data_IF_298810920791
#
_entry.id   IF_298810920791
#
_cell.length_a   1.000
_cell.length_b   1.000
_cell.length_c   1.000
_cell.angle_alpha   90.00
_cell.angle_beta   90.00
_cell.angle_gamma   90.00
#
_symmetry.space_group_name_H-M   'P 1'
#
loop_
_entity.id
_entity.type
_entity.pdbx_description
1 polymer ?
#
# COMPACT_ATOMS: atom_id res chain seq x y z
N UNK A 1 4.84 -18.61 -2.06
CA UNK A 1 4.64 -17.32 -2.97
C UNK A 1 3.47 -17.52 -3.57
N UNK A 2 2.48 -18.62 -3.77
CA UNK A 2 1.02 -18.52 -4.07
C UNK A 2 0.38 -18.20 -3.36
N UNK A 3 -0.10 -18.33 -2.20
CA UNK A 3 -0.82 -17.89 -1.16
C UNK A 3 -0.50 -16.38 -0.96
N UNK A 4 0.82 -15.69 -1.18
CA UNK A 4 1.83 -14.49 -1.28
C UNK A 4 1.06 -13.76 -2.15
N UNK A 5 0.62 -14.22 -3.22
CA UNK A 5 0.90 -13.39 -4.57
C UNK A 5 -1.26 -12.92 -4.48
N UNK A 6 -1.92 -14.35 -3.60
CA UNK A 6 -3.52 -14.01 -3.45
C UNK A 6 -3.52 -12.90 -2.36
N UNK A 7 -3.28 -13.03 -1.59
CA UNK A 7 -3.08 -11.97 -0.20
C UNK A 7 -2.75 -10.41 -0.91
N UNK A 8 -1.78 -10.27 -2.05
CA UNK A 8 -1.68 -9.22 -2.22
C UNK A 8 -2.60 -8.49 -3.39
N UNK A 9 -2.99 -9.49 -4.27
CA UNK A 9 -4.03 -9.05 -5.28
C UNK A 9 -5.30 -8.96 -4.66
N UNK A 10 -5.87 -9.44 -3.43
CA UNK A 10 -6.49 -9.03 -2.88
C UNK A 10 -6.52 -7.81 -1.81
N UNK A 11 -5.41 -7.65 -1.24
CA UNK A 11 -4.81 -6.38 -0.84
C UNK A 11 -5.68 -5.17 -1.50
N UNK A 12 -4.95 -4.95 -3.05
CA UNK A 12 -4.35 -3.87 -4.06
C UNK A 12 -5.87 -4.15 -4.65
N UNK A 13 -6.92 -5.38 -4.96
CA UNK A 13 -7.79 -5.00 -5.15
C UNK A 13 -9.06 -4.21 -4.49
N UNK A 14 -9.08 -4.17 -2.94
CA UNK A 14 -9.77 -2.92 -2.15
C UNK A 14 -8.92 -1.91 -1.87
N UNK A 15 -8.05 -1.77 -1.93
CA UNK A 15 -7.34 -0.26 -1.28
C UNK A 15 -6.06 0.12 -2.68
N UNK A 16 -6.22 1.19 -2.89
CA UNK A 16 -5.48 2.01 -3.88
C UNK A 16 -3.96 2.13 -3.06
N UNK A 17 -2.91 0.67 -3.07
CA UNK A 17 -1.94 0.53 -2.48
C UNK A 17 -1.21 -1.05 -3.48
N UNK A 18 0.02 -0.48 -3.40
CA UNK A 18 0.83 -1.94 -3.87
C UNK A 18 2.11 -2.83 -3.32
N UNK A 19 1.81 -3.66 -2.97
CA UNK A 19 2.75 -4.22 -1.99
C UNK A 19 4.67 -4.37 -2.94
N UNK A 20 5.59 -3.83 -2.10
CA UNK A 20 6.58 -3.94 -2.29
C UNK A 20 7.21 -5.33 -2.60
N UNK A 21 8.55 -5.30 -3.28
CA UNK A 21 9.19 -6.35 -2.90
C UNK A 21 9.52 -7.38 -1.77
N UNK A 22 9.30 -8.66 -1.92
CA UNK A 22 9.07 -9.34 -0.64
C UNK A 22 8.25 -9.29 -0.08
N UNK A 23 7.41 -8.59 0.22
CA UNK A 23 6.23 -8.10 1.12
C UNK A 23 5.76 -9.38 1.94
N UNK A 24 5.26 -9.31 3.05
CA UNK A 24 4.50 -10.33 3.64
C UNK A 24 2.90 -9.90 4.51
N UNK A 25 2.38 -10.30 4.19
CA UNK A 25 0.54 -9.77 5.54
C UNK A 25 1.20 -9.18 6.70
N UNK A 26 0.72 -7.68 6.73
CA UNK A 26 0.74 -6.98 7.49
C UNK A 26 2.33 -5.86 7.85
N UNK A 27 3.01 -6.30 6.41
CA UNK A 27 3.76 -5.44 6.25
C UNK A 27 3.44 -4.24 5.37
N UNK A 28 4.44 -3.35 6.12
CA UNK A 28 4.00 -1.82 4.74
C UNK A 28 4.23 -1.51 3.41
N UNK A 29 3.14 -1.36 3.07
CA UNK A 29 2.78 -1.11 1.35
C UNK A 29 2.81 0.32 0.99
N UNK A 30 2.71 0.65 -0.43
CA UNK A 30 3.15 1.55 -1.37
C UNK A 30 1.95 2.04 -1.53
N UNK A 31 1.74 3.43 -1.26
CA UNK A 31 0.27 4.15 -2.08
C UNK A 31 0.83 4.37 -4.17
N UNK A 32 -0.40 3.56 -4.36
CA UNK A 32 -0.27 3.88 -5.74
C UNK A 32 -0.35 5.43 -6.32
N UNK A 33 0.80 5.27 -7.50
CA UNK A 33 0.79 7.17 -7.98
C UNK A 33 -0.32 8.03 -8.31
N UNK A 34 -1.74 7.05 -8.23
CA UNK A 34 -2.71 7.51 -8.89
C UNK A 34 -4.03 8.37 -8.01
N UNK A 35 -3.01 8.14 -6.13
CA UNK A 35 -3.94 8.56 -5.05
C UNK A 35 -3.01 10.18 -5.16
N UNK A 36 -3.60 10.94 -5.09
CA UNK A 36 -2.96 12.23 -4.63
C UNK A 36 -2.79 12.40 -3.28
N UNK A 37 -1.50 13.45 -2.51
CA UNK A 37 -1.52 13.34 -0.97
C UNK A 37 -2.75 13.76 -0.23
N UNK A 38 -3.41 14.39 -0.72
CA UNK A 38 -5.05 14.72 0.30
C UNK A 38 -5.73 13.57 0.83
N UNK A 39 -6.02 13.02 -1.18
CA UNK A 39 -6.48 11.50 -0.66
C UNK A 39 -5.29 10.19 0.26
N UNK A 40 -4.39 9.98 -0.19
CA UNK A 40 -3.63 9.54 0.37
C UNK A 40 -3.81 10.18 1.78
N UNK A 41 -3.85 11.07 2.41
CA UNK A 41 -3.82 11.54 4.20
C UNK A 41 -5.36 10.96 4.77
N UNK A 42 -6.05 11.57 3.78
CA UNK A 42 -7.80 10.98 3.80
C UNK A 42 -7.73 9.63 4.66
N UNK A 43 -7.18 8.74 3.70
CA UNK A 43 -7.34 7.14 3.33
C UNK A 43 -6.74 6.32 4.24
N UNK A 44 -5.18 6.65 4.51
CA UNK A 44 -4.21 6.03 4.84
C UNK A 44 -3.65 6.96 6.60
N UNK A 45 -3.93 8.19 6.85
CA UNK A 45 -3.45 8.49 7.98
C UNK A 45 -1.87 9.31 7.15
N UNK A 46 -1.07 9.52 8.39
CA UNK A 46 -0.04 9.73 8.01
C UNK A 46 0.99 8.36 7.31
N UNK A 47 1.90 9.04 6.19
CA UNK A 47 2.40 8.05 5.82
C UNK A 47 3.64 8.61 5.21
N UNK A 48 4.69 8.43 5.67
CA UNK A 48 6.29 8.04 4.75
C UNK A 48 6.52 8.30 3.52
N UNK A 49 7.32 9.50 3.22
CA UNK A 49 7.64 9.79 1.83
C UNK A 49 9.09 9.40 1.83
N UNK A 50 9.79 8.80 0.80
CA UNK A 50 10.84 8.20 0.72
C UNK A 50 11.49 9.00 -0.50
N UNK A 51 10.69 9.41 -1.74
CA UNK A 51 10.52 9.94 -3.05
C UNK A 51 9.29 10.15 -3.23
N UNK A 52 9.09 11.19 -4.22
CA UNK A 52 7.94 11.56 -4.54
C UNK A 52 6.73 10.64 -4.82
N UNK A 53 7.35 9.46 -5.44
CA UNK A 53 6.45 8.45 -6.35
C UNK A 53 5.70 7.08 -5.11
N UNK A 54 7.58 7.43 -4.29
CA UNK A 54 7.71 6.16 -3.02
C UNK A 54 7.07 6.73 -1.41
N UNK A 55 5.73 6.66 -1.81
CA UNK A 55 4.95 6.51 -0.44
C UNK A 55 4.75 5.66 0.41
N UNK A 56 5.22 5.28 1.69
CA UNK A 56 5.36 3.89 2.36
C UNK A 56 3.94 4.25 3.31
N UNK A 57 2.98 3.39 3.60
CA UNK A 57 2.27 3.42 4.65
C UNK A 57 1.84 2.01 5.22
N UNK A 58 1.18 2.03 6.49
CA UNK A 58 1.03 0.88 7.31
C UNK A 58 -0.28 0.08 6.25
N UNK A 59 -0.05 -1.56 6.19
CA UNK A 59 -1.29 -1.77 5.57
C UNK A 59 -2.35 -1.40 6.08
N UNK A 60 -3.31 -1.22 4.96
CA UNK A 60 -4.82 -1.24 5.85
C UNK A 60 -5.25 -2.79 6.01
N UNK A 61 -6.08 -2.36 7.18
CA UNK A 61 -6.98 -3.48 7.57
C UNK A 61 -8.04 -3.47 6.71
N UNK A 62 -8.75 -4.52 6.29
CA UNK A 62 -9.91 -4.74 5.48
C UNK A 62 -11.20 -4.02 6.55
#
# INVERSE_FOLDING_TARGET
EILRAVDSMQLTAKHQVATPANWKQGEDVIITAAVSNEDAIKRFGAYETILPYLRKTKQPSA
#
